data_IF_200195238569
#
_entry.id   IF_200195238569
#
_cell.length_a   1.000
_cell.length_b   1.000
_cell.length_c   1.000
_cell.angle_alpha   90.00
_cell.angle_beta   90.00
_cell.angle_gamma   90.00
#
_symmetry.space_group_name_H-M   'P 1'
#
loop_
_entity.id
_entity.type
_entity.pdbx_description
1 polymer ?
#
# COMPACT_ATOMS: atom_id res chain seq x y z
N UNK A 1 -4.67 6.22 -13.79
CA UNK A 1 -5.10 5.46 -12.23
C UNK A 1 -6.06 5.64 -12.64
N UNK A 2 -7.54 4.22 -11.72
CA UNK A 2 -8.33 4.32 -11.53
C UNK A 2 -8.58 5.32 -9.58
N UNK A 3 -8.81 6.77 -9.61
CA UNK A 3 -9.41 7.38 -8.65
C UNK A 3 -10.32 6.75 -7.77
N UNK A 4 -11.57 6.56 -8.33
CA UNK A 4 -12.16 5.78 -6.91
C UNK A 4 -11.34 4.29 -6.67
N UNK A 5 -11.36 3.44 -6.97
CA UNK A 5 -10.22 2.58 -6.62
C UNK A 5 -9.34 2.51 -5.62
N UNK A 6 -8.74 3.46 -5.63
CA UNK A 6 -7.74 4.35 -4.93
C UNK A 6 -8.20 5.10 -3.45
N UNK A 7 -9.32 5.48 -3.92
CA UNK A 7 -9.84 6.44 -2.77
C UNK A 7 -10.78 4.93 -2.05
N UNK A 8 -11.30 3.87 -2.61
CA UNK A 8 -11.98 3.02 -1.70
C UNK A 8 -10.32 2.00 -0.80
N UNK A 9 -9.76 2.16 -1.99
CA UNK A 9 -8.58 1.18 -1.05
C UNK A 9 -7.83 1.82 -0.23
N UNK A 10 -8.13 3.23 -0.16
CA UNK A 10 -7.23 3.91 0.79
C UNK A 10 -7.98 4.71 1.57
N UNK A 11 -9.70 4.02 1.94
CA UNK A 11 -10.36 5.01 3.05
C UNK A 11 -10.38 4.34 4.33
N UNK A 12 -9.45 3.15 4.01
CA UNK A 12 -9.62 2.12 5.44
C UNK A 12 -7.87 2.60 5.75
N UNK A 13 -8.27 3.08 7.42
CA UNK A 13 -6.41 3.43 8.11
C UNK A 13 -5.68 2.08 7.66
N UNK A 14 -5.64 1.60 8.04
CA UNK A 14 -4.85 0.21 8.10
C UNK A 14 -3.94 0.12 6.64
N UNK A 15 -4.98 0.11 5.67
CA UNK A 15 -4.45 0.09 4.35
C UNK A 15 -3.59 1.03 4.18
N UNK A 16 -3.98 2.55 4.49
CA UNK A 16 -3.25 3.96 4.09
C UNK A 16 -1.51 3.55 5.00
N UNK A 17 -1.97 3.20 6.23
CA UNK A 17 -0.79 2.49 7.35
C UNK A 17 0.33 1.78 6.18
N UNK A 18 -0.18 0.82 5.93
CA UNK A 18 0.63 -0.69 4.68
C UNK A 18 1.40 0.34 3.84
N UNK A 19 0.23 1.01 3.12
CA UNK A 19 1.02 1.24 1.88
C UNK A 19 1.94 2.64 2.16
N UNK A 20 1.65 3.55 3.24
CA UNK A 20 2.76 4.54 3.67
C UNK A 20 3.91 3.67 4.30
N UNK A 21 4.25 2.32 4.95
CA UNK A 21 5.32 1.92 5.44
C UNK A 21 6.24 1.33 3.94
N UNK A 22 5.21 1.00 3.02
CA UNK A 22 5.96 0.29 1.62
C UNK A 22 6.41 1.37 0.82
N UNK A 23 5.94 2.92 0.52
CA UNK A 23 6.08 4.07 0.43
C UNK A 23 7.46 4.26 1.03
N UNK A 24 7.67 4.62 2.40
CA UNK A 24 8.82 4.97 2.84
C UNK A 24 9.95 3.40 2.84
N UNK A 25 9.60 2.81 2.43
CA UNK A 25 10.56 1.37 2.17
C UNK A 25 10.87 1.05 0.85
N UNK A 26 10.33 1.90 -0.14
CA UNK A 26 10.75 1.96 -1.47
C UNK A 26 11.96 2.73 -2.12
N UNK A 27 12.59 1.64 -2.65
CA UNK A 27 12.10 0.85 -3.45
C UNK A 27 12.32 -0.86 -2.76
N UNK A 28 12.88 -1.13 -1.71
CA UNK A 28 12.82 -2.07 -0.99
C UNK A 28 11.54 -2.89 -0.82
N UNK A 29 11.66 -3.92 -0.79
CA UNK A 29 10.07 -4.98 -0.38
C UNK A 29 9.89 -5.15 1.17
N UNK A 30 9.03 -4.99 1.54
CA UNK A 30 8.93 -5.63 3.23
C UNK A 30 7.89 -7.23 2.79
N UNK A 31 8.09 -8.42 3.92
CA UNK A 31 8.00 -9.30 3.84
C UNK A 31 6.05 -9.19 4.62
N UNK A 32 5.43 -10.01 4.05
CA UNK A 32 4.14 -10.03 5.32
C UNK A 32 4.56 -10.02 6.65
N UNK A 33 5.33 -11.07 6.99
CA UNK A 33 5.83 -11.39 8.29
C UNK A 33 6.30 -9.74 8.86
N UNK A 34 7.21 -8.93 8.46
CA UNK A 34 7.84 -7.45 8.78
C UNK A 34 6.33 -6.65 8.92
N UNK A 35 5.34 -6.38 7.59
CA UNK A 35 4.35 -5.75 7.66
C UNK A 35 3.36 -6.45 8.94
N UNK A 36 3.23 -7.50 9.07
CA UNK A 36 2.57 -8.00 10.56
C UNK A 36 3.12 -7.70 11.84
N UNK A 37 4.57 -7.04 11.72
CA UNK A 37 4.78 -6.82 13.04
C UNK A 37 4.43 -5.24 13.21
N UNK A 38 4.93 -4.88 12.03
CA UNK A 38 4.60 -3.00 11.94
C UNK A 38 3.10 -3.05 12.50
N UNK A 39 1.76 -3.56 11.81
CA UNK A 39 0.83 -3.52 12.00
C UNK A 39 -0.12 -4.20 13.47
N UNK A 40 0.66 -5.33 13.81
CA UNK A 40 -0.26 -6.01 14.95
C UNK A 40 -0.93 -6.76 14.72
N UNK A 41 -1.37 -7.02 13.29
CA UNK A 41 -2.30 -8.06 12.78
C UNK A 41 -2.15 -9.37 12.09
N UNK A 42 -3.24 -10.12 12.10
CA UNK A 42 -3.18 -11.34 11.80
C UNK A 42 -2.42 -11.59 10.32
N UNK A 43 -1.27 -12.58 9.93
CA UNK A 43 -1.26 -12.86 8.74
C UNK A 43 -2.11 -13.35 7.82
N UNK A 44 -3.24 -13.30 7.95
CA UNK A 44 -4.47 -13.86 6.53
C UNK A 44 -4.87 -12.43 6.81
N UNK A 45 -5.20 -11.09 7.54
CA UNK A 45 -5.65 -9.93 7.40
C UNK A 45 -4.30 -8.81 6.96
N UNK A 46 -3.14 -9.19 6.66
CA UNK A 46 -2.44 -7.97 6.37
C UNK A 46 -2.35 -8.83 4.95
N UNK A 47 -2.32 -10.18 4.42
CA UNK A 47 -2.44 -10.23 3.12
C UNK A 47 -3.50 -10.12 2.66
N UNK A 48 -4.83 -10.21 3.38
CA UNK A 48 -6.15 -9.57 2.56
C UNK A 48 -6.00 -7.88 2.19
N UNK A 49 -5.66 -7.01 3.09
CA UNK A 49 -5.16 -5.97 2.79
C UNK A 49 -4.27 -5.66 1.46
N UNK A 50 -3.04 -5.48 1.87
CA UNK A 50 -2.24 -5.70 0.22
C UNK A 50 -2.85 -6.65 -0.73
N UNK A 51 -3.80 -7.20 -0.82
CA UNK A 51 -4.43 -7.97 -2.10
C UNK A 51 -5.55 -6.80 -2.70
N UNK A 52 -6.24 -6.05 -1.68
CA UNK A 52 -6.93 -4.83 -2.24
C UNK A 52 -6.13 -3.40 -2.62
N UNK A 53 -4.92 -3.32 -2.17
CA UNK A 53 -3.79 -2.48 -2.42
C UNK A 53 -3.27 -2.99 -3.54
N UNK A 54 -3.25 -4.33 -4.11
CA UNK A 54 -2.59 -4.70 -5.74
C UNK A 54 -3.99 -4.44 -6.31
N UNK A 55 -5.30 -4.72 -6.17
CA UNK A 55 -6.10 -4.32 -6.79
C UNK A 55 -6.75 -3.23 -7.71
N UNK A 56 -5.72 -2.10 -6.63
CA UNK A 56 -5.75 -0.45 -6.99
C UNK A 56 -5.20 0.08 -7.39
N UNK A 57 -3.44 -0.89 -7.86
CA UNK A 57 -2.47 -0.90 -8.10
C UNK A 57 -1.34 -0.11 -7.48
N UNK A 58 -1.47 0.13 -5.95
CA UNK A 58 -1.14 0.68 -5.13
C UNK A 58 0.13 -0.06 -4.61
N UNK A 59 0.39 -1.32 -4.70
CA UNK A 59 1.58 -2.16 -4.62
C UNK A 59 1.70 -3.43 -5.55
N UNK A 60 2.95 -3.89 -5.45
CA UNK A 60 3.10 -4.97 -6.54
C UNK A 60 4.04 -6.01 -6.24
N UNK A 61 3.22 -7.37 -6.37
CA UNK A 61 3.62 -8.42 -5.69
C UNK A 61 4.37 -9.25 -6.40
N UNK A 62 5.89 -8.99 -6.20
CA UNK A 62 7.42 -9.89 -6.80
C UNK A 62 6.54 -11.16 -7.38
N UNK A 63 7.25 -12.03 -8.52
CA UNK A 63 7.10 -12.91 -9.28
C UNK A 63 7.92 -14.42 -8.17
N UNK A 64 8.23 -14.01 -7.22
CA UNK A 64 8.67 -14.75 -6.22
C UNK A 64 7.52 -14.96 -4.92
N UNK A 65 7.04 -14.10 -4.65
CA UNK A 65 5.70 -13.97 -3.45
C UNK A 65 6.69 -13.58 -2.37
N UNK A 66 8.18 -12.95 -2.18
CA UNK A 66 8.73 -13.03 -0.84
C UNK A 66 8.52 -11.62 -0.33
N UNK A 67 7.16 -10.89 -1.07
CA UNK A 67 7.29 -9.22 -0.50
C UNK A 67 6.52 -8.38 -1.23
N UNK A 68 5.76 -7.37 -0.87
CA UNK A 68 5.55 -6.42 -1.43
C UNK A 68 6.24 -4.91 -1.69
N UNK A 69 6.23 -4.21 -2.68
CA UNK A 69 6.46 -2.89 -2.70
C UNK A 69 5.64 -1.94 -2.83
N UNK A 70 5.63 -0.60 -2.72
CA UNK A 70 4.76 0.32 -3.26
C UNK A 70 5.16 0.35 -5.06
N UNK A 71 4.31 0.79 -5.44
CA UNK A 71 4.14 0.48 -7.51
C UNK A 71 4.84 1.98 -6.67
N UNK A 72 5.19 2.63 -8.60
CA UNK A 72 6.17 3.62 -8.32
C UNK A 72 4.93 4.54 -8.63
N UNK A 73 4.06 4.66 -8.83
CA UNK A 73 2.45 5.60 -9.66
C UNK A 73 2.00 5.81 -7.78
N UNK A 74 2.03 5.46 -7.02
CA UNK A 74 1.83 5.26 -5.61
C UNK A 74 3.14 6.05 -4.85
N UNK A 75 3.96 6.45 -5.54
CA UNK A 75 5.29 7.14 -4.56
C UNK A 75 4.42 9.26 -5.03
N UNK A 76 3.51 9.01 -6.14
CA UNK A 76 2.91 10.31 -5.78
C UNK A 76 1.61 10.89 -5.34
N UNK A 77 1.54 9.85 -4.10
CA UNK A 77 0.43 9.89 -3.06
C UNK A 77 0.71 10.83 -2.07
N UNK A 78 0.42 12.22 -1.37
CA UNK A 78 0.76 12.34 -0.11
C UNK A 78 -0.13 11.83 0.77
N UNK A 79 0.44 11.75 1.83
CA UNK A 79 -0.05 11.30 3.29
C UNK A 79 -0.13 12.56 3.83
N UNK A 80 -0.91 13.49 3.82
CA UNK A 80 -1.00 14.25 5.03
C UNK A 80 -1.90 14.09 5.80
N UNK A 81 -2.43 14.70 7.34
CA UNK A 81 -3.17 13.77 8.37
C UNK A 81 -4.33 13.68 8.13
N UNK A 82 -4.94 14.60 7.28
CA UNK A 82 -6.24 15.08 6.89
C UNK A 82 -6.73 14.71 5.60
N UNK A 83 -6.21 14.03 4.94
CA UNK A 83 -6.92 12.95 3.86
C UNK A 83 -5.97 12.20 2.73
N UNK A 84 -6.46 11.70 1.71
CA UNK A 84 -5.11 11.54 0.65
C UNK A 84 -5.76 12.24 -0.52
N UNK A 85 -5.12 12.96 -0.80
CA UNK A 85 -4.74 13.75 -2.13
C UNK A 85 -4.05 12.75 -3.26
N UNK A 86 -4.73 12.82 -4.46
CA UNK A 86 -3.88 12.44 -5.66
C UNK A 86 -3.52 13.67 -6.24
N UNK A 87 -2.23 13.46 -6.54
CA UNK A 87 -1.63 14.76 -7.52
C UNK A 87 -1.27 13.86 -8.80
N UNK A 88 -2.31 14.64 -9.96
CA UNK A 88 -2.00 14.13 -11.42
C UNK A 88 -0.45 14.97 -11.89
N UNK A 89 0.67 14.05 -12.63
CA UNK A 89 1.14 14.70 -13.28
C UNK A 89 0.96 15.31 -14.09
N UNK A 90 1.30 16.26 -14.40
CA UNK A 90 1.49 17.54 -15.71
C UNK A 90 2.23 16.85 -17.00
#
# INVERSE_FOLDING_TARGET
MNGHKICEALSQPLRASILQELVKAYPMKLSVSKLQELTSEARMTVWFHLDRLREANLVELNGSRRGFRAAASALTIRFNGDGIKLKKEE
#
